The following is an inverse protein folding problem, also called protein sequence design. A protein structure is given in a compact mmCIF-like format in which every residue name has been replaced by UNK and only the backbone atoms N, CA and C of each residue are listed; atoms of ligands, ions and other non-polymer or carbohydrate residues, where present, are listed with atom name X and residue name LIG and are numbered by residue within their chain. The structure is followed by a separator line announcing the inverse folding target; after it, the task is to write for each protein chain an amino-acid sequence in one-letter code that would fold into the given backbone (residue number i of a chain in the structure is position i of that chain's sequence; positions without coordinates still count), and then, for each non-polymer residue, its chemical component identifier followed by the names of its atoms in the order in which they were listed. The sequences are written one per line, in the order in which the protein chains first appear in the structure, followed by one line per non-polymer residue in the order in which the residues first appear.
data_IF_996743460713
#
_entry.id   IF_996743460713
#
_cell.length_a   1.000
_cell.length_b   1.000
_cell.length_c   1.000
_cell.angle_alpha   90.00
_cell.angle_beta   90.00
_cell.angle_gamma   90.00
#
_symmetry.space_group_name_H-M   'P 1'
#
loop_
_entity.id
_entity.type
_entity.pdbx_description
1 polymer ?
#
# COMPACT_ATOMS: atom_id res chain seq x y z
N UNK A 1 12.35 -20.94 14.77
CA UNK A 1 12.20 -19.73 14.91
C UNK A 1 13.59 -18.74 14.59
N UNK A 2 13.02 -18.44 13.13
CA UNK A 2 14.47 -17.46 13.24
C UNK A 2 14.17 -15.60 14.12
N UNK A 3 14.92 -15.77 14.66
CA UNK A 3 15.15 -14.63 15.63
C UNK A 3 14.57 -13.18 14.97
N UNK A 4 12.82 -12.76 15.67
CA UNK A 4 12.65 -11.60 15.24
C UNK A 4 13.95 -10.48 15.57
N UNK A 5 14.93 -10.70 16.40
CA UNK A 5 15.97 -9.09 16.75
C UNK A 5 16.49 -8.80 15.84
N UNK A 6 16.90 -9.59 14.59
CA UNK A 6 17.51 -9.05 13.20
C UNK A 6 16.91 -7.86 12.29
N UNK A 7 15.84 -7.39 13.01
CA UNK A 7 14.85 -6.57 12.51
C UNK A 7 14.75 -4.89 12.99
N UNK A 8 14.80 -5.96 14.84
CA UNK A 8 14.45 -4.80 15.71
C UNK A 8 15.96 -3.86 15.96
N UNK A 9 17.34 -4.18 15.48
CA UNK A 9 18.78 -3.58 15.72
C UNK A 9 18.79 -2.43 14.66
N UNK A 10 17.57 -2.05 13.78
CA UNK A 10 17.61 -1.02 13.42
C UNK A 10 16.92 -0.07 14.74
N UNK A 11 17.83 0.78 15.34
CA UNK A 11 17.35 1.75 16.02
C UNK A 11 16.46 2.12 15.91
N UNK A 12 14.66 2.20 16.55
CA UNK A 12 13.51 3.10 15.79
C UNK A 12 14.56 4.34 16.28
N UNK A 13 14.06 5.16 15.31
CA UNK A 13 14.87 6.76 15.42
C UNK A 13 13.95 7.06 16.10
N UNK A 14 14.69 7.45 17.71
CA UNK A 14 14.73 7.79 18.74
C UNK A 14 13.35 9.04 18.56
N UNK A 15 12.46 8.94 18.57
CA UNK A 15 11.33 10.03 18.26
C UNK A 15 11.60 10.88 19.34
N UNK A 16 12.23 11.87 19.42
CA UNK A 16 11.68 13.02 20.63
C UNK A 16 10.61 12.66 21.69
N UNK A 17 10.43 12.32 22.89
CA UNK A 17 8.97 12.16 23.23
C UNK A 17 8.27 13.05 23.23
N UNK A 18 7.63 13.26 21.96
CA UNK A 18 6.24 13.89 21.41
C UNK A 18 5.32 13.21 21.96
N UNK A 19 4.35 13.28 23.34
CA UNK A 19 3.00 12.82 23.67
C UNK A 19 2.57 12.79 22.04
N UNK A 20 2.11 11.18 21.77
CA UNK A 20 1.57 10.88 20.63
C UNK A 20 -0.05 11.44 20.87
N UNK A 21 -0.74 12.37 20.71
CA UNK A 21 -1.83 12.69 20.68
C UNK A 21 -2.27 12.20 19.52
N UNK A 22 -3.66 11.57 19.70
CA UNK A 22 -4.31 11.06 18.27
C UNK A 22 -4.74 11.87 17.13
N UNK A 23 -4.11 12.01 16.16
CA UNK A 23 -4.67 12.73 14.97
C UNK A 23 -5.81 12.74 14.10
N UNK A 24 -6.68 12.93 13.73
CA UNK A 24 -7.78 12.66 12.73
C UNK A 24 -7.36 12.90 11.54
N UNK A 25 -7.88 12.52 10.30
CA UNK A 25 -7.51 12.53 9.31
C UNK A 25 -8.78 14.20 8.48
N UNK A 26 -7.30 14.85 8.00
CA UNK A 26 -8.53 15.80 7.06
C UNK A 26 -8.66 15.68 5.81
N UNK A 27 -9.45 16.71 4.88
CA UNK A 27 -9.60 16.54 3.48
C UNK A 27 -9.56 17.91 2.87
N UNK A 28 -8.06 18.43 3.49
CA UNK A 28 -8.06 20.00 3.32
C UNK A 28 -7.88 19.96 1.26
N UNK A 29 -8.81 20.77 0.47
CA UNK A 29 -8.22 20.48 -0.79
C UNK A 29 -7.00 21.37 -1.59
N UNK A 30 -6.26 22.08 -0.59
CA UNK A 30 -4.72 22.98 -1.15
C UNK A 30 -3.76 21.54 -0.97
N UNK A 31 -4.10 21.37 0.59
CA UNK A 31 -3.23 19.96 1.13
C UNK A 31 -2.95 18.89 0.07
N UNK A 32 -3.95 18.53 -0.26
CA UNK A 32 -4.24 17.22 -0.77
C UNK A 32 -3.76 17.91 -2.18
N UNK A 33 -3.85 18.34 -2.89
CA UNK A 33 -3.40 18.67 -3.98
C UNK A 33 -1.79 19.20 -4.26
N UNK A 34 -1.25 19.87 -3.33
CA UNK A 34 0.06 20.05 -2.45
C UNK A 34 0.82 17.98 -2.55
N UNK A 35 0.32 17.69 -1.56
CA UNK A 35 0.21 16.08 -1.57
C UNK A 35 0.11 15.70 -3.29
N UNK A 36 -0.33 15.59 -3.76
CA UNK A 36 -0.71 15.13 -4.99
C UNK A 36 0.69 15.41 -5.78
N UNK A 37 1.23 16.92 -5.93
CA UNK A 37 2.29 17.14 -6.81
C UNK A 37 3.61 16.67 -6.28
N UNK A 38 3.67 16.92 -4.75
CA UNK A 38 5.06 16.06 -3.82
C UNK A 38 4.89 14.59 -4.30
N UNK A 39 4.20 13.61 -3.90
CA UNK A 39 4.00 12.19 -3.56
C UNK A 39 4.17 11.75 -5.43
N UNK A 40 3.39 12.42 -6.65
CA UNK A 40 3.50 11.75 -7.80
C UNK A 40 4.79 11.79 -8.19
N UNK A 41 5.83 13.10 -8.22
CA UNK A 41 7.10 13.43 -8.65
C UNK A 41 7.89 12.51 -7.83
N UNK A 42 7.36 12.59 -6.14
CA UNK A 42 9.11 11.99 -5.79
C UNK A 42 8.56 10.26 -6.44
N UNK A 43 7.53 9.56 -6.27
CA UNK A 43 7.51 8.03 -7.08
C UNK A 43 7.98 8.67 -8.28
N UNK A 44 7.86 9.53 -9.57
CA UNK A 44 8.70 9.22 -10.91
C UNK A 44 9.76 9.65 -10.98
N UNK A 45 10.51 10.68 -9.68
CA UNK A 45 11.87 10.76 -9.78
C UNK A 45 12.89 9.55 -9.20
N UNK A 46 12.06 8.95 -8.69
CA UNK A 46 13.10 7.38 -7.62
C UNK A 46 12.79 6.37 -7.92
N UNK A 47 11.79 5.84 -9.63
CA UNK A 47 11.28 4.85 -10.12
C UNK A 47 11.59 4.94 -11.56
N UNK A 48 12.10 3.64 -12.06
CA UNK A 48 12.54 3.84 -13.36
C UNK A 48 11.29 3.51 -14.40
N UNK A 49 10.44 3.03 -13.52
CA UNK A 49 8.86 2.68 -14.23
C UNK A 49 7.87 2.11 -13.07
N UNK A 50 6.60 2.68 -13.17
CA UNK A 50 5.79 1.33 -12.10
C UNK A 50 4.91 0.95 -13.49
N UNK A 51 5.30 -0.54 -12.72
CA UNK A 51 3.85 -1.50 -13.97
C UNK A 51 3.28 -2.24 -12.88
N UNK A 52 1.75 -2.25 -13.89
CA UNK A 52 0.47 -2.48 -13.14
C UNK A 52 -0.16 -3.60 -13.97
N UNK A 53 -0.21 -4.88 -13.18
CA UNK A 53 -1.12 -5.82 -13.89
C UNK A 53 -2.57 -5.87 -12.84
N UNK A 54 -3.18 -6.38 -13.71
CA UNK A 54 -5.16 -6.77 -13.70
C UNK A 54 -5.46 -5.44 -12.75
N UNK A 55 -5.42 -4.17 -13.21
CA UNK A 55 -5.90 -2.99 -12.57
C UNK A 55 -7.22 -2.43 -13.13
N UNK A 56 -7.68 -3.47 -13.83
CA UNK A 56 -9.32 -3.41 -13.95
C UNK A 56 -10.17 -4.32 -12.47
N UNK A 57 -9.41 -5.29 -12.03
CA UNK A 57 -10.22 -5.76 -10.46
C UNK A 57 -10.59 -4.83 -9.98
N UNK A 58 -9.75 -3.45 -9.72
CA UNK A 58 -10.59 -2.59 -9.03
C UNK A 58 -12.15 -2.23 -9.17
N UNK A 59 -12.16 -2.17 -10.54
CA UNK A 59 -13.16 -2.20 -11.08
C UNK A 59 -14.75 -3.07 -10.38
N UNK A 60 -14.43 -4.23 -9.81
CA UNK A 60 -15.37 -5.27 -9.71
C UNK A 60 -15.63 -5.29 -8.58
N UNK A 61 -14.74 -4.07 -7.60
CA UNK A 61 -15.86 -4.59 -6.26
C UNK A 61 -17.22 -3.67 -6.44
N UNK A 62 -17.91 -3.78 -4.70
CA UNK A 62 -18.61 -3.10 -4.90
C UNK A 62 -19.07 -2.05 -4.87
N UNK A 63 -19.66 -1.07 -5.27
CA UNK A 63 -19.66 0.56 -5.39
C UNK A 63 -20.61 1.71 -4.34
N UNK A 64 -20.83 0.58 -3.49
CA UNK A 64 -22.05 1.02 -2.44
C UNK A 64 -21.04 0.80 -1.11
N UNK A 65 -19.79 -0.04 -1.67
CA UNK A 65 -19.43 0.05 -0.07
C UNK A 65 -17.72 0.72 -0.14
N UNK A 66 -17.43 1.26 1.07
CA UNK A 66 -15.90 1.82 1.31
C UNK A 66 -15.05 0.65 0.98
N UNK A 67 -14.22 0.94 0.64
CA UNK A 67 -12.50 -0.17 0.87
C UNK A 67 -11.67 -0.28 1.35
N UNK A 68 -11.22 -1.19 1.61
CA UNK A 68 -9.93 -1.58 2.90
C UNK A 68 -9.23 -2.07 1.80
N UNK A 69 -7.89 -1.52 0.78
CA UNK A 69 -6.68 -1.78 0.27
C UNK A 69 -5.73 -1.62 1.35
N UNK A 70 -4.96 -3.41 1.22
CA UNK A 70 -4.06 -3.60 1.69
C UNK A 70 -2.79 -4.34 1.08
N UNK A 71 -1.85 -3.87 1.41
CA UNK A 71 -0.47 -4.36 0.43
C UNK A 71 0.59 -4.96 1.72
N UNK A 72 1.42 -5.80 1.03
CA UNK A 72 3.15 -6.07 2.18
C UNK A 72 3.47 -4.53 2.26
N UNK A 73 3.90 -4.57 3.51
CA UNK A 73 4.49 -3.24 3.88
C UNK A 73 7.03 -4.17 4.02
N UNK A 74 6.79 -3.61 2.88
CA UNK A 74 8.52 -4.32 2.71
C UNK A 74 9.48 -2.85 2.98
N UNK A 75 9.00 -1.57 2.78
CA UNK A 75 10.19 -0.38 2.89
C UNK A 75 8.96 0.91 2.96
N UNK A 76 10.04 2.17 3.18
CA UNK A 76 9.22 3.19 3.44
C UNK A 76 8.45 3.74 1.57
N UNK A 77 8.69 2.86 0.47
CA UNK A 77 7.80 3.70 -0.31
C UNK A 77 6.59 3.12 -0.84
N UNK A 78 5.96 2.20 0.17
CA UNK A 78 4.91 1.28 -0.06
C UNK A 78 3.51 2.48 0.69
N UNK A 79 3.92 3.19 0.89
CA UNK A 79 3.19 4.55 1.67
C UNK A 79 2.82 5.57 0.54
N UNK A 80 4.32 5.81 -0.32
CA UNK A 80 4.01 6.67 -1.67
C UNK A 80 3.15 6.06 -3.05
N UNK A 81 3.33 4.85 -3.28
CA UNK A 81 2.83 4.20 -4.13
C UNK A 81 2.11 4.23 -3.65
N UNK A 82 1.11 3.35 -2.60
CA UNK A 82 -0.33 3.14 -2.56
C UNK A 82 -0.90 4.46 -2.11
N UNK A 83 -0.24 5.71 -2.25
CA UNK A 83 -0.71 6.89 -2.35
C UNK A 83 -1.14 7.02 -3.73
N UNK A 84 -0.39 6.97 -4.77
CA UNK A 84 -0.09 7.02 -6.23
C UNK A 84 -1.37 6.03 -6.66
N UNK A 85 -1.92 4.97 -6.49
CA UNK A 85 -2.41 4.11 -6.67
C UNK A 85 -3.93 4.50 -6.26
N UNK A 86 -4.10 5.10 -5.45
CA UNK A 86 -5.34 5.62 -4.71
C UNK A 86 -5.91 6.73 -5.56
N UNK A 87 -4.64 7.71 -5.58
CA UNK A 87 -5.03 9.18 -6.70
C UNK A 87 -4.78 8.91 -7.92
N UNK A 88 -4.19 8.56 -8.28
CA UNK A 88 -3.94 8.64 -9.94
C UNK A 88 -4.64 7.70 -10.63
N UNK A 89 -4.77 6.20 -10.03
CA UNK A 89 -5.31 4.79 -11.16
C UNK A 89 -6.54 4.53 -10.63
N UNK A 90 -6.96 4.78 -9.18
CA UNK A 90 -8.41 4.03 -8.57
C UNK A 90 -9.27 5.44 -8.21
N UNK A 91 -8.76 6.66 -8.45
CA UNK A 91 -9.49 7.79 -8.23
C UNK A 91 -10.27 7.30 -7.04
N UNK A 92 -9.76 7.87 -5.71
CA UNK A 92 -10.70 7.54 -4.72
C UNK A 92 -10.14 8.03 -3.65
N UNK A 93 -11.00 8.55 -2.52
CA UNK A 93 -10.38 9.61 -1.19
C UNK A 93 -9.27 8.36 -0.85
N UNK A 94 -8.31 8.77 -0.39
CA UNK A 94 -7.04 7.99 0.24
C UNK A 94 -7.13 8.17 2.07
N UNK A 95 -7.02 6.73 2.93
CA UNK A 95 -6.83 7.42 3.83
C UNK A 95 -5.99 6.27 4.31
N UNK A 96 -4.66 6.91 5.55
CA UNK A 96 -3.96 5.88 5.69
C UNK A 96 -3.30 6.14 6.98
N UNK A 97 -3.69 4.99 7.80
CA UNK A 97 -3.14 4.93 9.14
C UNK A 97 -1.56 4.90 9.44
N UNK A 98 -0.65 6.16 9.84
CA UNK A 98 0.51 6.22 9.92
C UNK A 98 0.84 5.87 11.50
N UNK A 99 1.84 5.18 12.15
CA UNK A 99 2.46 4.93 13.56
C UNK A 99 3.02 6.83 13.90
N UNK A 100 3.89 6.85 12.75
CA UNK A 100 4.45 8.20 12.89
C UNK A 100 4.06 9.63 13.01
N UNK A 101 2.72 9.66 12.59
CA UNK A 101 2.32 10.56 11.80
C UNK A 101 2.70 11.88 12.05
N UNK A 102 2.83 12.40 13.43
CA UNK A 102 3.70 13.24 14.43
C UNK A 102 5.12 13.97 13.58
N UNK A 103 5.82 13.33 13.06
CA UNK A 103 7.18 13.31 11.85
C UNK A 103 6.89 14.01 10.46
N UNK A 104 5.30 14.01 10.00
CA UNK A 104 5.01 14.58 9.13
C UNK A 104 3.29 14.99 9.33
N UNK A 105 2.98 15.72 9.97
CA UNK A 105 1.95 16.10 10.36
C UNK A 105 1.03 16.88 9.62
N UNK A 106 1.62 17.37 8.26
CA UNK A 106 1.03 17.88 7.01
C UNK A 106 -0.11 16.29 6.25
N UNK A 107 0.63 15.11 6.11
CA UNK A 107 -0.16 13.74 5.91
C UNK A 107 -1.34 14.25 6.97
N UNK A 108 -1.97 14.44 7.74
CA UNK A 108 -3.15 14.48 8.63
C UNK A 108 -4.32 15.16 7.52
N UNK A 109 -3.76 16.26 6.68
CA UNK A 109 -4.32 17.20 6.04
C UNK A 109 -4.99 16.58 4.81
N UNK A 110 -3.96 15.58 4.47
CA UNK A 110 -4.63 15.01 2.82
C UNK A 110 -4.88 13.58 2.93
N UNK A 111 -5.57 13.02 4.58
CA UNK A 111 -6.36 11.85 4.55
C UNK A 111 -5.13 10.99 5.45
N UNK A 112 -4.14 11.19 6.26
CA UNK A 112 -3.90 10.27 6.96
C UNK A 112 -4.12 10.36 8.63
N UNK A 113 -4.38 9.31 9.08
CA UNK A 113 -4.61 9.77 10.52
C UNK A 113 -3.77 8.31 11.36
N UNK A 114 -3.20 9.21 12.58
CA UNK A 114 -2.39 8.46 13.76
C UNK A 114 -2.68 7.23 14.33
N UNK A 115 -1.69 6.03 14.06
CA UNK A 115 -2.02 4.83 15.43
C UNK A 115 -1.20 4.79 16.41
N UNK A 116 -1.14 4.72 17.39
CA UNK A 116 -0.61 4.47 18.52
C UNK A 116 -0.29 2.57 19.11
N UNK A 117 0.65 2.07 18.63
CA UNK A 117 0.66 0.81 18.80
C UNK A 117 1.27 0.12 20.22
N UNK A 118 1.93 0.83 21.06
CA UNK A 118 2.03 0.72 22.19
C UNK A 118 1.02 1.09 23.46
N UNK A 119 -0.05 1.39 22.74
CA UNK A 119 -1.15 1.53 23.85
C UNK A 119 -2.27 1.22 22.99
N UNK A 120 -3.02 -0.29 23.75
CA UNK A 120 -4.32 -0.71 23.46
C UNK A 120 -5.48 0.08 23.27
N UNK A 121 -5.29 1.13 23.85
CA UNK A 121 -6.75 1.78 24.15
C UNK A 121 -6.21 2.73 22.93
N UNK A 122 -5.16 3.25 22.79
CA UNK A 122 -4.87 4.82 20.82
C UNK A 122 -5.31 3.88 20.15
N UNK A 123 -4.86 2.50 20.29
CA UNK A 123 -4.56 1.52 19.06
C UNK A 123 -6.25 0.75 18.80
N UNK A 124 -7.04 1.01 19.42
CA UNK A 124 -8.69 0.78 19.51
C UNK A 124 -9.66 2.24 19.19
N UNK A 125 -9.07 3.33 19.83
CA UNK A 125 -9.28 4.51 19.21
C UNK A 125 -9.07 4.52 17.41
N UNK A 126 -7.83 3.92 17.16
CA UNK A 126 -7.45 4.55 15.66
C UNK A 126 -8.72 3.56 14.53
N UNK A 127 -8.52 2.74 15.49
CA UNK A 127 -9.59 1.13 14.82
C UNK A 127 -11.05 1.83 14.52
N UNK A 128 -11.49 2.08 15.64
CA UNK A 128 -12.98 2.80 15.83
C UNK A 128 -12.82 3.86 15.02
N UNK A 129 -12.11 5.00 14.98
CA UNK A 129 -12.10 5.82 13.67
C UNK A 129 -11.98 5.68 12.19
N UNK A 130 -11.01 4.74 11.84
CA UNK A 130 -11.31 3.94 10.99
C UNK A 130 -12.66 3.58 10.35
N UNK A 131 -12.98 2.66 11.28
CA UNK A 131 -14.72 1.96 11.12
C UNK A 131 -15.64 3.25 10.41
N UNK A 132 -15.54 4.41 11.40
CA UNK A 132 -16.38 5.72 11.30
C UNK A 132 -16.03 6.17 9.76
N UNK A 133 -14.91 6.42 9.28
CA UNK A 133 -14.77 7.14 8.16
C UNK A 133 -15.00 6.00 6.62
N UNK A 134 -15.30 4.47 6.94
CA UNK A 134 -15.60 3.88 5.49
C UNK A 134 -17.19 4.02 5.89
N UNK A 135 -17.77 4.67 6.27
CA UNK A 135 -19.20 5.15 5.62
C UNK A 135 -19.25 5.56 3.93
N UNK A 136 -18.40 6.19 3.95
CA UNK A 136 -18.22 7.10 2.41
C UNK A 136 -17.21 5.76 1.63
N UNK A 137 -18.06 5.38 0.81
CA UNK A 137 -17.54 4.45 -0.57
C UNK A 137 -16.85 4.94 -1.82
N UNK A 138 -16.75 5.93 -0.93
CA UNK A 138 -15.41 7.02 -2.45
C UNK A 138 -14.02 6.90 -1.48
N UNK A 139 -14.43 6.52 -0.56
CA UNK A 139 -12.69 6.37 0.76
C UNK A 139 -12.33 4.98 0.24
N UNK A 140 -10.81 4.73 0.21
CA UNK A 140 -10.29 3.52 0.35
C UNK A 140 -9.52 3.81 1.54
N UNK A 141 -9.35 3.29 2.45
CA UNK A 141 -8.04 2.74 3.57
C UNK A 141 -7.16 2.25 3.02
N UNK A 142 -5.79 2.77 2.80
CA UNK A 142 -4.50 1.71 2.69
C UNK A 142 -3.86 1.61 4.08
N UNK A 143 -4.11 -0.05 4.30
CA UNK A 143 -3.25 -0.54 5.64
C UNK A 143 -2.34 -1.32 5.23
N UNK A 144 -1.18 -1.43 5.96
CA UNK A 144 -0.62 -2.48 5.88
C UNK A 144 -0.77 -3.85 7.18
N UNK A 145 -1.03 -5.01 6.87
CA UNK A 145 -1.94 -5.60 7.89
C UNK A 145 -0.92 -6.54 8.70
N UNK A 146 0.43 -6.65 8.11
CA UNK A 146 1.76 -7.25 8.98
C UNK A 146 2.28 -6.32 10.22
N UNK A 147 1.70 -4.67 10.28
CA UNK A 147 1.98 -4.17 11.53
C UNK A 147 3.60 -3.66 11.67
N UNK A 148 4.58 -4.21 10.85
CA UNK A 148 5.54 -3.96 10.58
C UNK A 148 6.41 -4.06 9.35
N UNK A 149 7.47 -3.37 8.77
CA UNK A 149 8.02 -3.89 7.28
C UNK A 149 8.97 -4.96 7.65
N UNK A 150 8.62 -5.45 6.64
CA UNK A 150 9.35 -7.09 6.70
C UNK A 150 10.35 -7.21 5.07
N UNK A 151 10.84 -7.76 4.50
CA UNK A 151 11.40 -8.09 3.46
C UNK A 151 10.34 -8.48 2.83
N UNK A 152 10.42 -7.98 1.20
CA UNK A 152 9.26 -8.57 0.35
C UNK A 152 9.17 -10.06 0.21
N UNK A 153 10.50 -11.04 0.58
CA UNK A 153 10.34 -12.38 0.32
C UNK A 153 10.35 -12.92 1.53
N UNK A 154 9.98 -12.31 2.59
CA UNK A 154 10.14 -12.93 4.22
C UNK A 154 8.57 -13.66 4.23
N UNK A 155 8.48 -14.99 4.83
CA UNK A 155 7.65 -16.07 4.73
C UNK A 155 7.63 -16.72 6.43
N UNK A 156 6.19 -16.69 7.28
CA UNK A 156 5.28 -16.45 6.65
C UNK A 156 4.59 -15.28 6.13
N UNK A 157 3.73 -14.60 5.38
CA UNK A 157 3.36 -13.29 5.39
C UNK A 157 2.11 -13.49 6.83
N UNK A 158 2.25 -12.69 8.02
CA UNK A 158 1.13 -12.76 8.93
C UNK A 158 0.45 -11.55 8.94
N UNK A 159 -0.35 -11.55 9.48
CA UNK A 159 -1.48 -10.34 9.43
C UNK A 159 -2.03 -10.18 11.34
N UNK A 160 -1.90 -9.14 11.49
CA UNK A 160 -2.23 -8.80 12.71
C UNK A 160 -4.11 -8.79 12.68
N UNK A 161 -4.56 -8.86 13.53
CA UNK A 161 -6.34 -8.85 13.41
C UNK A 161 -6.90 -7.61 13.36
N UNK A 162 -5.84 -6.27 13.41
CA UNK A 162 -6.54 -5.19 12.92
C UNK A 162 -7.23 -4.94 11.64
N UNK A 163 -7.26 -5.25 10.73
CA UNK A 163 -7.50 -4.38 9.57
C UNK A 163 -8.75 -5.77 9.72
N UNK A 164 -9.22 -6.66 10.11
CA UNK A 164 -10.42 -7.51 9.92
C UNK A 164 -11.34 -7.62 11.57
N UNK A 165 -10.63 -6.96 12.37
CA UNK A 165 -11.76 -5.51 13.36
C UNK A 165 -12.52 -4.92 12.58
N UNK A 166 -11.33 -3.87 11.67
CA UNK A 166 -12.35 -2.90 10.98
C UNK A 166 -13.32 -3.32 9.95
N UNK A 167 -13.06 -4.61 8.98
CA UNK A 167 -13.42 -4.81 7.91
C UNK A 167 -15.53 -5.82 8.79
N UNK A 168 -15.35 -6.15 9.54
CA UNK A 168 -16.26 -6.63 10.53
C UNK A 168 -16.94 -6.21 11.15
N UNK A 169 -17.12 -4.69 11.65
CA UNK A 169 -17.04 -3.49 11.87
C UNK A 169 -17.67 -2.86 10.68
N UNK A 170 -17.51 -2.73 9.53
CA UNK A 170 -17.92 -1.62 8.29
C UNK A 170 -19.13 -3.23 7.86
N UNK A 171 -19.02 -4.26 7.94
CA UNK A 171 -20.19 -5.09 7.75
C UNK A 171 -21.88 -4.71 8.43
N UNK A 172 -20.94 -4.68 10.04
CA UNK A 172 -21.98 -4.95 10.79
C UNK A 172 -22.81 -2.80 11.26
N UNK A 173 -22.23 -2.51 10.81
CA UNK A 173 -22.46 -0.82 10.47
C UNK A 173 -22.93 -0.34 9.45
N UNK A 174 -22.48 -0.59 8.02
CA UNK A 174 -22.84 -0.29 7.07
C UNK A 174 -23.13 -1.46 5.85
N UNK A 175 -23.19 -2.80 6.19
CA UNK A 175 -23.76 -3.77 5.72
C UNK A 175 -22.82 -4.72 4.37
N UNK A 176 -21.69 -3.95 4.67
CA UNK A 176 -20.61 -4.94 3.44
C UNK A 176 -19.64 -3.40 3.12
N UNK A 177 -18.23 -4.31 3.07
CA UNK A 177 -16.51 -3.54 2.40
C UNK A 177 -16.60 -4.39 1.88
N UNK A 178 -15.42 -3.94 1.04
CA UNK A 178 -14.36 -4.39 0.20
C UNK A 178 -13.29 -4.58 0.58
N UNK A 179 -12.45 -5.48 0.17
CA UNK A 179 -11.33 -5.92 0.91
C UNK A 179 -10.61 -5.89 -0.67
N UNK A 180 -9.71 -5.24 -0.83
CA UNK A 180 -8.62 -5.38 -2.30
C UNK A 180 -7.42 -5.36 -1.79
N UNK A 181 -6.35 -6.81 -1.89
CA UNK A 181 -5.17 -7.10 -1.86
C UNK A 181 -4.34 -6.45 -3.02
N UNK A 182 -2.95 -6.15 -2.84
CA UNK A 182 -2.11 -5.50 -3.65
C UNK A 182 -1.13 -6.62 -3.18
N UNK A 183 -0.70 -6.70 -4.36
CA UNK A 183 1.29 -7.42 -4.07
C UNK A 183 2.17 -5.86 -4.88
N UNK A 184 2.80 -6.06 -4.29
CA UNK A 184 3.82 -4.52 -4.61
C UNK A 184 4.97 -5.16 -3.68
N UNK A 185 5.98 -5.21 -5.19
CA UNK A 185 7.38 -5.16 -4.88
C UNK A 185 8.34 -4.12 -5.80
N UNK A 186 9.59 -4.38 -5.60
CA UNK A 186 10.57 -3.38 -6.52
C UNK A 186 11.67 -4.66 -6.84
N UNK A 187 12.20 -3.72 -8.43
CA UNK A 187 13.07 -5.03 -8.61
C UNK A 187 14.07 -3.94 -9.58
N UNK A 188 15.41 -4.13 -9.48
CA UNK A 188 16.40 -3.42 -10.47
C UNK A 188 16.11 -5.07 -11.52
N UNK A 189 15.77 -4.07 -12.61
CA UNK A 189 16.24 -5.33 -14.27
C UNK A 189 17.11 -4.36 -14.69
N UNK A 190 16.77 -3.66 -16.12
CA UNK A 190 18.34 -3.35 -16.49
C UNK A 190 19.00 -2.33 -16.23
N UNK A 191 17.96 -1.22 -15.30
CA UNK A 191 18.26 0.33 -15.05
C UNK A 191 19.07 0.44 -13.89
N UNK A 192 19.92 1.40 -13.51
CA UNK A 192 20.18 1.25 -12.23
C UNK A 192 19.37 1.80 -11.32
N UNK A 193 17.99 2.63 -11.68
CA UNK A 193 17.25 2.72 -10.57
C UNK A 193 16.13 1.76 -10.87
N UNK A 194 15.18 0.96 -9.74
CA UNK A 194 14.54 -0.14 -9.22
C UNK A 194 12.91 0.25 -10.03
N UNK A 195 12.30 -0.81 -10.58
CA UNK A 195 11.24 -0.22 -10.85
C UNK A 195 10.08 -1.25 -9.58
N UNK A 196 8.88 -0.64 -10.14
CA UNK A 196 7.74 -0.72 -9.09
C UNK A 196 7.02 -1.74 -9.77
N UNK A 197 6.51 -2.91 -8.95
CA UNK A 197 5.49 -4.00 -9.54
C UNK A 197 4.47 -4.21 -8.90
N UNK A 198 3.21 -3.73 -9.63
CA UNK A 198 1.92 -3.27 -8.84
C UNK A 198 0.88 -4.90 -9.21
N UNK A 199 0.50 -5.77 -8.88
CA UNK A 199 -0.38 -6.30 -9.31
C UNK A 199 -2.19 -6.55 -8.27
N UNK A 200 -3.12 -5.88 -8.56
CA UNK A 200 -4.47 -5.37 -7.95
C UNK A 200 -5.19 -6.92 -8.25
N UNK A 201 -5.40 -7.49 -6.81
CA UNK A 201 -5.73 -9.08 -6.99
C UNK A 201 -7.74 -8.78 -6.90
N UNK A 202 -7.77 -9.72 -7.12
CA UNK A 202 -9.82 -9.72 -6.97
C UNK A 202 -10.07 -8.93 -5.91
N UNK A 203 -11.08 -8.26 -5.46
CA UNK A 203 -11.71 -8.06 -4.50
C UNK A 203 -12.36 -8.85 -3.91
N UNK A 204 -12.26 -8.91 -2.39
CA UNK A 204 -13.56 -9.83 -2.14
C UNK A 204 -14.68 -8.83 -1.10
N UNK A 205 -15.74 -8.94 -1.33
CA UNK A 205 -17.20 -8.02 -1.14
C UNK A 205 -17.03 -9.37 0.05
N UNK A 206 -17.37 -8.42 1.53
CA UNK A 206 -17.43 -8.89 2.38
C UNK A 206 -18.53 -8.45 3.24
N UNK A 207 -19.96 -9.18 3.02
CA UNK A 207 -21.31 -8.62 3.41
C UNK A 207 -22.03 -9.54 4.65
N UNK A 208 -21.03 -10.43 5.16
CA UNK A 208 -20.97 -11.10 6.25
C UNK A 208 -20.17 -11.42 7.40
N UNK A 209 -20.75 -11.47 8.78
CA UNK A 209 -19.94 -11.35 10.28
C UNK A 209 -19.56 -12.64 11.13
N UNK A 210 -20.36 -13.76 9.53
CA UNK A 210 -20.66 -15.29 10.37
C UNK A 210 -19.03 -15.80 11.15
N UNK A 211 -17.85 -15.73 10.34
CA UNK A 211 -16.91 -16.43 9.90
C UNK A 211 -16.23 -15.48 11.41
N UNK A 212 -15.41 -15.90 12.33
CA UNK A 212 -14.70 -15.56 13.27
C UNK A 212 -13.63 -14.73 12.75
N UNK A 213 -13.24 -13.90 13.53
CA UNK A 213 -11.95 -12.98 13.17
C UNK A 213 -10.66 -13.32 13.10
N UNK A 214 -10.16 -14.47 13.68
CA UNK A 214 -9.11 -14.70 13.61
C UNK A 214 -9.21 -15.99 12.47
N UNK A 215 -10.38 -16.71 11.51
CA UNK A 215 -10.12 -17.37 10.57
C UNK A 215 -9.81 -16.90 9.09
N UNK A 216 -11.47 -15.43 9.53
CA UNK A 216 -11.19 -14.52 8.60
C UNK A 216 -9.83 -13.83 8.01
N UNK A 217 -8.85 -13.68 9.06
CA UNK A 217 -7.84 -13.10 9.06
C UNK A 217 -6.75 -14.01 8.38
N UNK A 218 -6.77 -15.47 8.80
CA UNK A 218 -5.88 -16.79 8.18
C UNK A 218 -6.05 -16.83 6.89
N UNK A 219 -7.65 -16.42 5.95
CA UNK A 219 -8.02 -16.92 4.91
C UNK A 219 -7.67 -15.55 4.16
N UNK A 220 -7.49 -14.29 4.65
CA UNK A 220 -7.23 -13.03 3.69
C UNK A 220 -5.75 -13.38 3.91
N UNK A 221 -4.67 -13.67 4.77
CA UNK A 221 -3.32 -14.05 4.57
C UNK A 221 -2.80 -15.13 3.42
N UNK A 222 -3.90 -16.77 3.65
CA UNK A 222 -3.19 -17.04 2.75
C UNK A 222 -3.57 -16.81 1.09
N UNK A 223 -4.89 -16.18 1.09
CA UNK A 223 -5.24 -15.29 0.01
C UNK A 223 -4.26 -14.33 -0.84
N UNK A 224 -3.74 -13.77 -0.13
CA UNK A 224 -2.69 -12.53 -0.23
C UNK A 224 -1.59 -13.02 -0.09
N UNK A 225 -0.81 -14.49 0.35
CA UNK A 225 0.20 -15.02 0.59
C UNK A 225 0.55 -15.12 -1.19
N UNK A 226 -0.27 -16.28 -1.70
CA UNK A 226 -0.74 -16.61 -3.21
C UNK A 226 -0.42 -15.25 -3.95
N UNK A 227 -0.85 -14.59 -3.84
CA UNK A 227 -1.00 -13.48 -4.79
C UNK A 227 0.35 -12.66 -4.53
N UNK A 228 1.40 -12.01 -3.16
CA UNK A 228 2.67 -12.24 -3.70
C UNK A 228 3.79 -13.06 -4.23
N UNK A 229 3.63 -14.47 -3.77
CA UNK A 229 4.17 -15.27 -4.71
C UNK A 229 4.09 -15.52 -5.75
N UNK A 230 2.48 -15.68 -6.42
CA UNK A 230 2.45 -15.51 -7.77
C UNK A 230 3.29 -14.00 -8.64
N UNK A 231 3.22 -12.62 -8.33
CA UNK A 231 3.97 -11.52 -8.73
C UNK A 231 5.29 -12.13 -8.70
N UNK A 232 5.88 -12.77 -7.62
CA UNK A 232 7.36 -12.57 -7.14
C UNK A 232 7.66 -13.75 -8.36
N UNK A 233 7.08 -14.63 -8.83
CA UNK A 233 7.78 -15.67 -9.62
C UNK A 233 7.37 -14.97 -11.09
N UNK A 234 6.52 -14.32 -11.34
CA UNK A 234 6.38 -13.55 -12.81
C UNK A 234 7.29 -12.26 -12.87
N UNK A 235 8.01 -11.74 -11.73
CA UNK A 235 9.08 -10.97 -11.46
C UNK A 235 10.68 -11.76 -12.08
N UNK A 236 10.79 -12.49 -11.10
CA UNK A 236 11.63 -13.80 -11.66
C UNK A 236 12.10 -14.44 -12.68
N UNK A 237 10.88 -15.07 -13.20
CA UNK A 237 10.94 -15.03 -14.55
C UNK A 237 11.20 -15.11 -15.93
N UNK A 238 10.80 -12.74 -15.58
CA UNK A 238 10.89 -12.41 -16.14
C UNK A 238 9.39 -12.21 -17.36
N UNK A 239 8.37 -13.08 -16.46
CA UNK A 239 7.23 -12.66 -17.57
C UNK A 239 6.23 -11.94 -17.16
N UNK A 240 6.64 -10.63 -17.57
CA UNK A 240 5.92 -9.28 -17.74
C UNK A 240 5.04 -8.74 -18.37
N UNK A 241 4.74 -9.51 -19.78
CA UNK A 241 3.60 -9.10 -20.43
C UNK A 241 2.42 -8.96 -20.00
N UNK A 242 1.65 -9.06 -18.92
CA UNK A 242 0.52 -8.28 -18.29
C UNK A 242 0.87 -7.30 -17.56
N UNK A 243 1.99 -7.12 -17.51
CA UNK A 243 2.34 -5.59 -16.73
C UNK A 243 2.44 -4.27 -17.55
N UNK A 244 1.18 -3.60 -17.75
CA UNK A 244 1.12 -2.57 -17.93
C UNK A 244 1.95 -1.24 -17.69
N UNK A 245 2.89 -0.42 -18.42
CA UNK A 245 3.76 0.45 -17.62
C UNK A 245 2.71 1.41 -17.85
N UNK A 246 2.54 1.97 -16.49
CA UNK A 246 1.43 3.44 -16.07
C UNK A 246 2.53 4.33 -15.94
N UNK A 247 4.10 4.88 -15.45
CA UNK A 247 4.81 5.99 -15.78
C UNK A 247 6.29 4.81 -16.20
N UNK A 248 6.71 5.77 -17.33
CA UNK A 248 7.92 5.17 -17.61
C UNK A 248 9.54 6.43 -17.26
N UNK A 249 10.20 6.59 -16.40
CA UNK A 249 10.96 7.56 -16.64
C UNK A 249 11.87 7.76 -17.48
N UNK A 250 12.35 9.10 -18.01
CA UNK A 250 12.87 9.38 -19.59
C UNK A 250 14.26 9.14 -19.11
N UNK A 251 15.37 8.67 -19.50
CA UNK A 251 16.57 8.47 -19.27
C UNK A 251 17.23 9.48 -19.37
N UNK A 252 18.66 9.71 -18.40
CA UNK A 252 19.17 11.17 -18.56
C UNK A 252 19.70 11.02 -19.69
N UNK A 253 20.05 12.33 -20.16
CA UNK A 253 20.43 12.91 -21.66
C UNK A 253 21.88 11.92 -21.70
N UNK A 254 22.33 12.21 -20.90
CA UNK A 254 23.95 11.23 -20.81
C UNK A 254 23.61 10.03 -21.10
N UNK A 255 22.79 8.99 -20.66
CA UNK A 255 22.86 7.46 -21.00
C UNK A 255 21.82 7.80 -21.90
N UNK A 256 21.29 8.54 -22.88
CA UNK A 256 20.92 8.43 -23.85
C UNK A 256 21.56 8.58 -25.34
N UNK A 257 22.83 9.51 -24.29
CA UNK A 257 23.69 9.72 -25.55
C UNK A 257 24.81 8.54 -25.55
N UNK A 258 24.55 7.67 -24.39
CA UNK A 258 25.51 6.75 -24.45
C UNK A 258 24.50 5.15 -24.88
N UNK A 259 23.64 5.43 -25.21
CA UNK A 259 23.11 4.23 -25.57
C UNK A 259 23.20 4.46 -27.27
N UNK A 260 22.95 5.62 -27.95
CA UNK A 260 23.33 6.14 -29.56
C UNK A 260 25.01 5.46 -29.64
N UNK A 261 26.10 6.09 -28.53
CA UNK A 261 26.96 5.84 -28.95
C UNK A 261 27.79 3.99 -29.35
N UNK A 262 26.91 3.29 -28.14
CA UNK A 262 27.08 1.81 -28.23
C UNK A 262 26.26 1.63 -29.10
N UNK A 263 25.31 1.92 -30.01
CA UNK A 263 24.66 1.44 -30.78
C UNK A 263 23.38 0.46 -30.23
N UNK A 264 23.25 0.31 -28.98
CA UNK A 264 22.08 -0.06 -28.07
C UNK A 264 20.70 0.09 -28.73
N UNK A 265 19.83 -0.86 -29.30
CA UNK A 265 18.86 -0.22 -29.77
C UNK A 265 17.99 -0.43 -28.29
N UNK A 266 16.98 0.36 -28.22
CA UNK A 266 15.80 0.63 -27.07
C UNK A 266 15.68 -0.87 -26.96
N UNK A 267 15.88 -1.36 -25.28
CA UNK A 267 15.52 -3.36 -26.04
C UNK A 267 13.79 -2.55 -26.07
N UNK A 268 13.09 -3.50 -26.71
CA UNK A 268 11.74 -3.87 -27.09
C UNK A 268 11.41 -4.68 -25.81
N UNK A 269 10.87 -4.59 -24.76
CA UNK A 269 10.50 -5.76 -23.49
C UNK A 269 9.13 -6.44 -24.55
N UNK A 270 9.03 -7.32 -24.93
CA UNK A 270 8.34 -8.08 -25.73
C UNK A 270 7.26 -9.03 -24.72
#
# INVERSE_FOLDING_TARGET
MLDNKLYSDIPPTKLRNVKEVFTEASNDPFWVWMCDQYMFRMVENNFHALRIKNKNNFEKRNKNYANIIYAPHSNWWDGQVGYNLCRRIFNIKIRMMIEELNRFPILSKAGAFSINKQSAQESMKALKYAVEMLEDPEIGLWIFPQGIIRPPNYRPIEFQTGMTYIAQNCVKKYGGINLIPIALNYAFLRESIPEVFVEVGEPIVLEDTSVARKDLTERLERHFTQLCDRQMIDIYTGNLREYEVFFQAKLPWWKRLEHRLKRIDKPKID
#
